data_IF_576378328501
#
_entry.id   IF_576378328501
#
_cell.length_a   1.000
_cell.length_b   1.000
_cell.length_c   1.000
_cell.angle_alpha   90.00
_cell.angle_beta   90.00
_cell.angle_gamma   90.00
#
_symmetry.space_group_name_H-M   'P 1'
#
loop_
_entity.id
_entity.type
_entity.pdbx_description
1 polymer ?
#
# COMPACT_ATOMS: atom_id res chain seq x y z
N UNK A 1 14.01 13.63 -0.03
CA UNK A 1 15.22 12.68 -0.30
C UNK A 1 14.84 12.10 -1.51
N UNK A 2 14.07 11.23 -2.45
CA UNK A 2 13.99 10.77 -3.55
C UNK A 2 14.36 11.50 -4.63
N UNK A 3 13.20 12.29 -4.83
CA UNK A 3 13.21 13.54 -5.74
C UNK A 3 14.17 14.18 -5.73
N UNK A 4 15.24 14.44 -4.53
CA UNK A 4 16.54 15.63 -4.80
C UNK A 4 17.57 14.54 -4.74
N UNK A 5 17.90 13.08 -4.62
CA UNK A 5 18.82 11.90 -4.88
C UNK A 5 18.90 11.66 -6.65
N UNK A 6 17.76 11.33 -7.27
CA UNK A 6 18.03 10.90 -8.62
C UNK A 6 16.80 11.84 -9.43
N UNK A 7 16.29 12.91 -9.20
CA UNK A 7 15.68 13.86 -10.27
C UNK A 7 14.62 13.07 -11.26
N UNK A 8 13.91 12.31 -10.19
CA UNK A 8 12.62 11.27 -10.73
C UNK A 8 11.26 12.06 -10.76
N UNK A 9 11.42 13.04 -10.41
CA UNK A 9 9.48 13.32 -9.99
C UNK A 9 9.15 14.46 -10.87
N UNK A 10 9.93 14.33 -12.03
CA UNK A 10 9.11 14.93 -12.95
C UNK A 10 7.95 13.60 -14.05
N UNK A 11 7.03 14.32 -13.80
CA UNK A 11 5.58 13.07 -14.08
C UNK A 11 5.93 12.67 -15.68
N UNK A 12 7.08 13.19 -16.70
CA UNK A 12 6.95 13.10 -18.01
C UNK A 12 6.95 11.26 -18.43
N UNK A 13 7.36 10.56 -17.88
CA UNK A 13 8.03 9.42 -17.84
C UNK A 13 7.63 7.93 -17.04
N UNK A 14 6.55 8.47 -15.92
CA UNK A 14 5.58 7.84 -15.26
C UNK A 14 4.85 6.50 -16.04
N UNK A 15 4.20 7.68 -16.51
CA UNK A 15 2.49 6.89 -17.48
C UNK A 15 3.34 5.25 -18.13
N UNK A 16 4.42 4.83 -18.73
CA UNK A 16 4.57 4.23 -19.21
C UNK A 16 5.12 2.67 -17.97
N UNK A 17 5.61 2.70 -17.35
CA UNK A 17 5.85 1.91 -15.74
C UNK A 17 4.23 1.93 -15.38
N UNK A 18 3.51 2.68 -15.02
CA UNK A 18 2.73 2.58 -13.96
C UNK A 18 1.68 1.08 -14.60
N UNK A 19 1.38 0.96 -15.91
CA UNK A 19 0.92 -0.23 -16.83
C UNK A 19 1.35 -1.60 -16.21
N UNK A 20 2.46 -1.63 -15.84
CA UNK A 20 2.80 -2.97 -15.25
C UNK A 20 2.87 -3.38 -13.45
N UNK A 21 2.22 -2.03 -13.05
CA UNK A 21 2.41 -2.26 -11.63
C UNK A 21 0.94 -2.66 -10.75
N UNK A 22 0.52 -3.78 -10.62
CA UNK A 22 -0.76 -3.82 -10.02
C UNK A 22 -0.78 -3.38 -8.54
N UNK A 23 -0.62 -1.78 -7.97
CA UNK A 23 -0.74 -1.31 -6.77
C UNK A 23 -2.41 -1.10 -6.17
N UNK A 24 -2.18 -1.72 -4.75
CA UNK A 24 -3.15 -1.55 -4.12
C UNK A 24 -3.82 0.39 -4.04
N UNK A 25 -5.25 -0.04 -4.37
CA UNK A 25 -6.05 0.75 -4.45
C UNK A 25 -6.97 1.50 -3.65
N UNK A 26 -7.70 2.08 -2.88
CA UNK A 26 -8.94 2.24 -2.21
C UNK A 26 -10.01 3.44 -3.40
N UNK A 27 -10.70 2.67 -3.78
CA UNK A 27 -11.81 3.39 -4.33
C UNK A 27 -12.87 3.34 -4.07
N UNK A 28 -14.37 4.32 -4.66
CA UNK A 28 -15.41 4.61 -4.08
C UNK A 28 -15.88 3.33 -3.84
N UNK A 29 -16.33 2.31 -5.24
CA UNK A 29 -16.44 0.61 -5.21
C UNK A 29 -15.98 0.19 -4.27
N UNK A 30 -15.09 0.05 -3.65
CA UNK A 30 -14.69 -0.62 -2.34
C UNK A 30 -15.69 -0.34 -0.79
N UNK A 31 -16.64 0.49 -1.22
CA UNK A 31 -17.65 1.02 -0.19
C UNK A 31 -18.79 1.15 -1.15
N UNK A 32 -19.79 0.13 -1.25
CA UNK A 32 -21.04 -0.07 -2.22
C UNK A 32 -21.87 0.04 -0.61
N UNK A 33 -23.35 0.63 -1.08
CA UNK A 33 -24.57 0.80 -0.05
C UNK A 33 -25.15 -0.38 0.31
N UNK A 34 -25.00 -1.56 0.58
CA UNK A 34 -26.03 -2.05 1.31
C UNK A 34 -26.46 -2.64 2.94
N UNK A 35 -25.36 -2.09 3.31
CA UNK A 35 -25.46 -1.61 4.76
C UNK A 35 -24.06 -1.22 5.61
N UNK A 36 -24.58 -0.50 6.31
CA UNK A 36 -23.50 0.75 7.51
C UNK A 36 -22.19 -0.60 7.55
N UNK A 37 -22.42 -1.49 8.28
CA UNK A 37 -21.82 -2.55 8.82
C UNK A 37 -20.87 -3.19 8.42
N UNK A 38 -21.80 -3.89 6.56
CA UNK A 38 -20.95 -4.38 5.84
C UNK A 38 -20.07 -3.75 4.99
N UNK A 39 -20.03 -2.02 4.85
CA UNK A 39 -19.51 -1.42 3.80
C UNK A 39 -18.32 -0.78 5.30
N UNK A 40 -18.33 -0.97 6.16
CA UNK A 40 -17.37 -0.77 7.41
C UNK A 40 -16.00 -1.63 7.16
N UNK A 41 -16.56 -3.10 7.58
CA UNK A 41 -15.71 -4.04 6.85
C UNK A 41 -15.11 -4.62 5.88
N UNK A 42 -15.84 -4.64 4.81
CA UNK A 42 -15.17 -4.39 3.54
C UNK A 42 -14.12 -3.60 3.02
N UNK A 43 -14.61 -2.09 3.59
CA UNK A 43 -13.31 -1.02 3.53
C UNK A 43 -12.27 -1.36 4.23
N UNK A 44 -12.23 -1.88 5.98
CA UNK A 44 -11.19 -2.52 6.72
C UNK A 44 -10.25 -3.64 5.94
N UNK A 45 -11.21 -4.72 5.63
CA UNK A 45 -10.43 -5.80 4.42
C UNK A 45 -9.73 -5.16 3.48
N UNK A 46 -9.54 -4.31 2.76
CA UNK A 46 -9.56 -3.12 2.07
C UNK A 46 -8.23 -3.08 2.13
N UNK A 47 -8.55 -2.15 3.30
CA UNK A 47 -7.12 -1.50 3.70
C UNK A 47 -6.26 -2.19 4.61
N UNK A 48 -6.78 -3.48 4.86
CA UNK A 48 -5.83 -4.23 5.38
C UNK A 48 -4.86 -4.99 4.41
N UNK A 49 -5.51 -5.84 3.65
CA UNK A 49 -5.01 -6.52 2.62
C UNK A 49 -4.09 -5.85 1.41
N UNK A 50 -4.36 -4.54 1.16
CA UNK A 50 -3.71 -3.14 0.68
C UNK A 50 -2.50 -3.39 1.69
N UNK A 51 -2.19 -3.00 2.90
CA UNK A 51 -1.15 -2.65 3.64
C UNK A 51 -0.21 -4.24 3.31
N UNK A 52 -0.70 -5.28 3.66
CA UNK A 52 0.18 -6.79 3.30
C UNK A 52 0.92 -6.52 1.62
N UNK A 53 0.00 -6.67 0.83
CA UNK A 53 0.21 -6.34 -0.23
C UNK A 53 1.24 -5.17 -0.45
N UNK A 54 1.00 -3.80 0.18
CA UNK A 54 2.36 -2.78 -0.06
C UNK A 54 3.35 -2.96 0.73
N UNK A 55 3.72 -4.19 1.70
CA UNK A 55 4.70 -4.99 2.52
C UNK A 55 5.75 -5.52 1.39
N UNK A 56 5.20 -5.93 0.51
CA UNK A 56 6.41 -6.75 -1.14
C UNK A 56 6.58 -5.72 -1.87
N UNK A 57 6.28 -4.55 -2.03
CA UNK A 57 6.55 -3.38 -2.59
C UNK A 57 7.65 -2.54 -2.23
N UNK A 58 7.34 -2.47 -0.89
CA UNK A 58 8.09 -1.95 0.22
C UNK A 58 9.54 -2.36 0.53
N UNK A 59 9.59 -3.60 0.69
CA UNK A 59 10.81 -4.63 0.64
C UNK A 59 11.42 -4.28 -0.67
N UNK A 60 11.11 -4.32 -1.81
CA UNK A 60 11.55 -3.71 -2.64
C UNK A 60 12.40 -2.65 -3.06
N UNK A 61 11.40 -1.41 -2.47
CA UNK A 61 12.15 -0.33 -2.34
C UNK A 61 13.40 0.05 -1.37
N UNK A 62 13.08 -0.80 -0.37
CA UNK A 62 14.38 -0.80 0.71
C UNK A 62 15.79 -1.53 -0.13
N UNK A 63 15.68 -2.84 -0.61
CA UNK A 63 16.64 -3.27 -1.71
C UNK A 63 17.69 -2.24 -2.45
N UNK A 64 16.24 -1.48 -3.38
CA UNK A 64 16.75 -0.47 -4.52
C UNK A 64 17.03 0.84 -4.14
N UNK A 65 17.08 1.27 -2.65
CA UNK A 65 17.38 2.99 -1.80
C UNK A 65 18.09 2.68 -0.94
N UNK A 66 19.15 1.71 -0.72
CA UNK A 66 20.09 1.37 0.26
C UNK A 66 20.35 2.39 1.13
N UNK A 67 20.51 4.00 0.33
CA UNK A 67 21.14 4.92 1.23
C UNK A 67 19.88 5.52 2.28
N UNK A 68 18.90 4.79 2.23
CA UNK A 68 17.35 4.93 3.08
C UNK A 68 16.90 3.89 3.90
N UNK A 69 18.01 2.99 4.11
CA UNK A 69 17.66 1.68 4.11
C UNK A 69 17.19 1.30 5.43
N UNK A 70 17.38 2.50 6.65
CA UNK A 70 16.58 1.98 8.17
C UNK A 70 15.36 3.29 7.68
N UNK A 71 15.25 4.29 7.30
CA UNK A 71 14.14 4.51 7.03
C UNK A 71 12.89 4.02 6.19
N UNK A 72 13.50 3.38 5.33
CA UNK A 72 12.12 1.71 4.50
C UNK A 72 11.88 1.44 5.41
N UNK A 73 13.16 0.59 6.41
CA UNK A 73 12.32 -1.02 7.43
C UNK A 73 11.89 0.11 7.96
N UNK A 74 11.67 0.60 8.87
CA UNK A 74 10.82 1.17 9.96
C UNK A 74 9.66 1.77 9.07
N UNK A 75 9.56 1.97 8.20
CA UNK A 75 8.16 2.36 7.28
C UNK A 75 7.76 0.79 6.86
N UNK A 76 8.30 -0.45 6.64
CA UNK A 76 7.88 -1.68 6.52
C UNK A 76 7.13 -2.57 7.80
N UNK A 77 8.14 -2.14 9.03
CA UNK A 77 7.59 -1.98 10.15
C UNK A 77 6.07 -1.95 10.75
N UNK A 78 6.13 -0.29 10.29
CA UNK A 78 5.17 0.45 10.66
C UNK A 78 3.81 0.31 9.68
N UNK A 79 3.90 -0.41 8.48
CA UNK A 79 3.05 -0.45 7.61
C UNK A 79 2.51 -2.39 7.97
N UNK A 80 3.47 -2.83 8.31
CA UNK A 80 3.32 -4.46 9.09
C UNK A 80 2.07 -4.33 10.03
N UNK A 81 2.64 -3.63 10.73
CA UNK A 81 2.12 -3.13 12.43
C UNK A 81 0.75 -2.66 12.17
N UNK A 82 0.35 -1.83 11.28
CA UNK A 82 -0.91 -0.94 10.84
C UNK A 82 -1.91 -1.90 10.03
N UNK A 83 -1.55 -3.15 9.28
CA UNK A 83 -1.89 -3.95 8.83
C UNK A 83 -2.28 -4.83 9.67
N UNK A 84 -2.07 -5.80 10.69
CA UNK A 84 -2.12 -6.29 11.61
C UNK A 84 -3.37 -5.67 12.84
N UNK A 85 -3.06 -4.22 13.21
CA UNK A 85 -4.34 -3.59 13.59
C UNK A 85 -5.61 -3.49 12.97
N UNK A 86 -5.45 -3.42 11.76
CA UNK A 86 -6.84 -3.19 10.93
C UNK A 86 -7.21 -4.29 10.88
N UNK A 87 -6.49 -5.44 10.10
CA UNK A 87 -6.93 -6.62 10.30
C UNK A 87 -7.75 -7.19 11.38
N UNK A 88 -7.09 -6.51 13.23
CA UNK A 88 -8.14 -7.29 14.38
C UNK A 88 -9.85 -6.49 13.78
N UNK A 89 -9.71 -5.50 13.32
CA UNK A 89 -10.70 -4.40 13.79
C UNK A 89 -11.96 -4.96 12.24
N UNK A 90 -11.84 -5.86 11.51
CA UNK A 90 -12.64 -6.51 10.47
C UNK A 90 -13.59 -7.56 11.42
N UNK A 91 -14.65 -8.03 10.70
CA UNK A 91 -15.67 -8.94 11.59
C UNK A 91 -14.82 -10.33 11.83
N UNK A 92 -14.17 -10.54 9.88
CA UNK A 92 -13.81 -11.77 10.40
C UNK A 92 -12.08 -11.72 9.51
N UNK A 93 -10.99 -11.51 10.69
CA UNK A 93 -9.82 -11.53 10.06
C UNK A 93 -9.14 -12.15 9.27
N UNK A 94 -9.84 -13.70 9.57
CA UNK A 94 -9.52 -14.52 8.37
C UNK A 94 -9.68 -14.81 6.81
N UNK A 95 -10.60 -13.97 6.73
CA UNK A 95 -11.20 -13.51 5.21
C UNK A 95 -10.35 -12.31 4.82
N UNK A 96 -9.26 -11.95 5.22
CA UNK A 96 -8.58 -10.61 4.70
C UNK A 96 -7.39 -11.53 4.09
N UNK A 97 -7.89 -11.32 2.77
CA UNK A 97 -6.58 -11.82 1.50
C UNK A 97 -5.04 -11.75 2.12
N UNK A 98 -3.92 -11.81 2.28
CA UNK A 98 -2.52 -11.69 2.66
C UNK A 98 -2.14 -12.60 1.27
N UNK A 99 -0.63 -11.73 0.71
CA UNK A 99 -0.62 -12.71 -0.38
C UNK A 99 0.84 -13.67 0.21
N UNK A 100 0.50 -14.67 -0.22
CA UNK A 100 1.45 -15.89 -0.21
C UNK A 100 2.62 -15.82 -0.66
N UNK A 101 3.73 -16.79 -0.49
CA UNK A 101 5.15 -16.52 -0.37
C UNK A 101 5.28 -16.87 -1.98
N UNK A 102 4.73 -17.54 -2.56
CA UNK A 102 4.44 -17.74 -3.99
C UNK A 102 4.38 -16.23 -4.91
N UNK A 103 3.36 -15.54 -4.63
CA UNK A 103 2.64 -14.42 -4.93
C UNK A 103 3.44 -13.40 -4.69
N UNK A 104 4.15 -13.37 -3.53
CA UNK A 104 5.11 -12.17 -2.99
C UNK A 104 6.66 -12.55 -4.09
N UNK A 105 6.81 -13.62 -4.18
CA UNK A 105 8.09 -13.80 -5.00
C UNK A 105 8.02 -13.59 -6.70
N UNK A 106 6.89 -13.97 -7.25
CA UNK A 106 6.02 -13.39 -8.23
C UNK A 106 6.53 -11.89 -8.43
N UNK A 107 5.84 -11.17 -7.72
CA UNK A 107 6.05 -9.75 -7.54
C UNK A 107 7.04 -9.21 -7.54
N UNK A 108 8.17 -9.26 -6.23
CA UNK A 108 9.15 -9.59 -6.69
C UNK A 108 10.55 -9.80 -7.57
N UNK A 109 9.77 -10.84 -8.12
CA UNK A 109 10.57 -11.40 -9.97
C UNK A 109 9.99 -10.29 -10.64
N UNK A 110 8.77 -9.96 -11.03
CA UNK A 110 8.40 -8.49 -11.96
C UNK A 110 8.79 -7.29 -11.56
N UNK A 111 9.36 -6.61 -10.46
CA UNK A 111 9.89 -5.51 -9.50
C UNK A 111 11.24 -5.01 -10.55
N UNK A 112 12.18 -6.36 -10.35
CA UNK A 112 13.65 -6.39 -10.22
C UNK A 112 13.76 -5.77 -11.92
N UNK A 113 14.89 -5.05 -12.14
CA UNK A 113 14.77 -4.75 -14.04
C UNK A 113 16.80 -4.61 -13.58
N UNK A 114 17.20 -5.22 -15.05
CA UNK A 114 18.71 -4.97 -15.61
C UNK A 114 18.98 -3.25 -15.38
N UNK A 115 17.60 -2.68 -15.60
CA UNK A 115 18.19 -1.60 -15.88
C UNK A 115 18.25 -0.25 -14.27
N UNK A 116 18.90 0.56 -14.20
CA UNK A 116 18.74 1.05 -12.76
C UNK A 116 17.96 2.30 -12.71
N UNK A 117 17.82 2.73 -13.95
CA UNK A 117 16.85 3.70 -14.47
C UNK A 117 15.40 3.50 -13.99
N UNK A 118 15.47 2.28 -14.20
CA UNK A 118 13.57 1.55 -14.56
C UNK A 118 13.22 1.28 -12.68
N UNK A 119 14.63 0.96 -12.18
CA UNK A 119 14.27 0.54 -10.55
C UNK A 119 14.02 1.69 -9.94
N UNK A 120 14.66 3.01 -10.23
CA UNK A 120 14.67 4.43 -9.46
C UNK A 120 12.85 4.83 -9.91
N UNK A 121 12.28 4.66 -11.28
CA UNK A 121 11.16 4.96 -11.66
C UNK A 121 10.39 4.12 -10.11
N UNK A 122 10.51 2.82 -10.75
CA UNK A 122 9.52 2.12 -10.19
C UNK A 122 9.42 2.18 -8.55
N UNK A 123 10.52 2.77 -7.91
CA UNK A 123 10.66 2.95 -6.75
C UNK A 123 9.66 4.12 -6.21
N UNK A 124 10.24 5.56 -6.91
CA UNK A 124 9.48 6.38 -6.73
C UNK A 124 7.85 5.94 -7.18
N UNK A 125 7.01 5.57 -7.89
CA UNK A 125 5.95 4.98 -8.43
C UNK A 125 5.09 4.49 -6.77
N UNK A 126 6.31 3.35 -6.26
CA UNK A 126 5.67 2.84 -5.23
C UNK A 126 5.36 3.48 -3.71
N UNK A 127 6.26 4.50 -3.92
CA UNK A 127 6.08 5.26 -2.89
C UNK A 127 5.16 6.21 -2.60
N UNK A 128 4.68 7.27 -4.12
CA UNK A 128 3.85 8.47 -4.57
C UNK A 128 2.58 7.45 -4.45
N UNK A 129 2.08 6.20 -4.62
CA UNK A 129 1.18 5.73 -4.68
C UNK A 129 0.93 5.18 -3.16
N UNK A 130 1.70 4.68 -2.71
CA UNK A 130 1.85 4.13 -1.27
C UNK A 130 1.60 5.51 -0.02
N UNK A 131 1.71 6.62 -0.62
CA UNK A 131 1.29 7.67 0.06
C UNK A 131 0.00 8.30 -0.14
N UNK A 132 -0.54 8.02 -1.52
CA UNK A 132 -1.97 8.47 -1.86
C UNK A 132 -2.62 7.21 -1.35
N UNK A 133 -2.48 5.90 -1.46
CA UNK A 133 -3.15 5.19 -0.37
C UNK A 133 -3.10 5.18 0.82
N UNK A 134 -2.13 5.50 1.97
CA UNK A 134 -2.51 6.05 3.36
C UNK A 134 -3.20 7.28 3.43
N UNK A 135 -3.03 8.33 2.56
CA UNK A 135 -4.00 9.39 2.76
C UNK A 135 -5.73 8.98 2.88
N UNK A 136 -5.76 7.90 2.01
CA UNK A 136 -6.85 7.88 1.41
C UNK A 136 -7.45 7.12 2.66
N UNK A 137 -6.15 6.21 3.34
CA UNK A 137 -6.52 5.12 4.22
C UNK A 137 -7.01 5.66 5.91
N UNK A 138 -6.17 6.85 6.01
CA UNK A 138 -6.06 7.63 7.11
C UNK A 138 -7.97 8.62 7.35
N UNK A 139 -8.07 9.03 6.20
CA UNK A 139 -9.43 9.71 5.92
C UNK A 139 -10.42 8.72 6.01
N UNK A 140 -10.66 7.53 5.84
CA UNK A 140 -11.34 6.27 5.97
C UNK A 140 -11.13 5.61 7.75
N UNK A 141 -10.18 5.41 8.08
CA UNK A 141 -10.52 5.32 9.63
C UNK A 141 -11.32 6.36 10.52
N UNK A 142 -10.97 7.40 10.17
CA UNK A 142 -11.21 8.65 10.49
C UNK A 142 -12.61 8.56 10.82
N UNK A 143 -13.40 7.98 9.37
CA UNK A 143 -15.13 7.78 9.26
C UNK A 143 -15.38 6.93 10.07
N UNK A 144 -14.67 5.92 9.70
CA UNK A 144 -15.22 4.52 10.53
C UNK A 144 -14.93 4.81 12.69
N UNK A 145 -14.11 5.55 12.91
CA UNK A 145 -13.84 5.66 14.41
C UNK A 145 -15.36 6.97 14.69
N UNK A 146 -15.44 8.04 13.99
CA UNK A 146 -16.84 9.39 14.03
C UNK A 146 -17.60 8.38 14.15
N UNK A 147 -17.84 7.53 12.75
CA UNK A 147 -19.50 6.81 13.23
C UNK A 147 -19.67 5.77 13.96
N UNK A 148 -18.59 4.73 14.56
CA UNK A 148 -19.39 4.35 15.95
C UNK A 148 -18.98 5.01 17.05
N UNK A 149 -18.44 6.33 17.14
CA UNK A 149 -18.98 7.03 18.63
C UNK A 149 -20.48 7.42 18.49
N UNK A 150 -21.10 7.49 17.43
CA UNK A 150 -22.11 7.91 16.96
C UNK A 150 -23.40 6.89 17.40
N UNK A 151 -22.72 6.01 17.41
CA UNK A 151 -23.79 4.34 17.96
C UNK A 151 -24.27 3.90 19.22
N UNK A 152 -23.85 4.90 20.17
CA UNK A 152 -24.06 4.81 21.39
C UNK A 152 -24.95 5.55 22.07
#
# INVERSE_FOLDING_TARGET
>A
QMCEKFTVCENSMELLLRNNLNLPKVTEEDGDLLTFLSFQDKCLRKISSGLYTFQTYLEHVQETFASEKQNVKSLCYSTEHLARTVRQMVINPDEVAIPDSATQKSLRAKLKSDKTWIEKITTHLILRDFTSFMEKTVRALRYLENTRSFSV
#
